data_IF_186662405023
#
_entry.id   IF_186662405023
#
_cell.length_a   1.000
_cell.length_b   1.000
_cell.length_c   1.000
_cell.angle_alpha   90.00
_cell.angle_beta   90.00
_cell.angle_gamma   90.00
#
_symmetry.space_group_name_H-M   'P 1'
#
loop_
_entity.id
_entity.type
_entity.pdbx_description
1 polymer ?
#
# COMPACT_ATOMS: atom_id res chain seq x y z
N UNK A 1 0.60 9.00 -4.83
CA UNK A 1 -0.17 8.82 -3.66
C UNK A 1 -1.40 8.03 -3.52
N UNK A 2 -2.15 8.03 -4.47
CA UNK A 2 -3.97 7.00 -4.49
C UNK A 2 -3.24 5.64 -4.05
N UNK A 3 -2.03 5.43 -4.90
CA UNK A 3 -2.07 3.50 -4.30
C UNK A 3 -0.98 3.55 -3.01
N UNK A 4 -0.51 4.53 -2.52
CA UNK A 4 0.09 4.23 -1.17
C UNK A 4 -0.79 4.94 -0.01
N UNK A 5 -2.09 5.48 -0.53
CA UNK A 5 -3.28 5.62 0.51
C UNK A 5 -3.81 4.59 0.64
N UNK A 6 -4.12 3.92 -0.69
CA UNK A 6 -5.02 2.78 -0.71
C UNK A 6 -4.35 1.57 -0.44
N UNK A 7 -3.17 1.22 0.09
CA UNK A 7 -2.33 0.30 0.87
C UNK A 7 -2.72 0.21 2.55
N UNK A 8 -2.46 1.86 2.78
CA UNK A 8 -2.74 2.42 4.48
C UNK A 8 -4.40 2.33 4.70
N UNK A 9 -5.04 2.70 4.10
CA UNK A 9 -6.38 2.11 3.98
C UNK A 9 -6.52 0.97 3.98
N UNK A 10 -6.05 0.04 3.50
CA UNK A 10 -5.98 -1.96 3.84
C UNK A 10 -5.67 -1.94 5.14
N UNK A 11 -4.44 -1.81 5.25
CA UNK A 11 -4.16 -1.91 6.57
C UNK A 11 -4.49 -1.40 7.78
N UNK A 12 -4.64 -0.76 7.92
CA UNK A 12 -5.63 0.29 9.02
C UNK A 12 -7.48 0.15 8.72
N UNK A 13 -7.76 -0.63 8.00
CA UNK A 13 -9.02 -1.29 8.05
C UNK A 13 -8.95 -2.76 8.91
N UNK A 14 -8.10 -3.44 8.53
CA UNK A 14 -7.83 -4.67 9.75
C UNK A 14 -7.00 -4.36 10.93
N UNK A 15 -6.51 -3.25 10.85
CA UNK A 15 -5.81 -3.39 12.44
C UNK A 15 -6.28 -2.07 12.72
N UNK A 16 -7.61 -2.40 13.34
CA UNK A 16 -8.29 -0.97 14.09
C UNK A 16 -7.50 -0.68 15.47
N UNK A 17 -7.29 0.80 15.62
CA UNK A 17 -6.24 1.51 16.24
C UNK A 17 -5.15 1.41 16.51
N UNK A 18 -4.52 0.48 15.34
CA UNK A 18 -2.95 0.85 15.49
C UNK A 18 -2.87 1.75 14.21
N UNK A 19 -2.02 2.83 14.49
CA UNK A 19 -1.52 3.94 13.63
C UNK A 19 -0.39 3.71 12.50
N UNK A 20 -0.91 4.59 11.46
CA UNK A 20 -0.15 3.87 10.53
C UNK A 20 0.54 5.19 9.98
N UNK A 21 1.78 5.20 9.89
CA UNK A 21 2.42 6.28 9.25
C UNK A 21 3.18 6.57 7.89
N UNK A 22 2.58 7.63 7.12
CA UNK A 22 3.25 7.21 6.01
C UNK A 22 4.75 8.41 5.88
N UNK A 23 5.40 7.90 5.39
CA UNK A 23 6.87 8.36 4.69
C UNK A 23 7.69 8.25 5.70
N UNK A 24 7.64 9.05 6.94
CA UNK A 24 8.42 9.44 7.85
C UNK A 24 7.81 8.75 9.05
N UNK A 25 8.97 8.60 10.13
CA UNK A 25 8.65 8.00 11.48
C UNK A 25 8.66 8.99 12.54
N UNK A 26 7.57 9.12 13.27
CA UNK A 26 8.22 10.05 14.48
C UNK A 26 8.95 10.10 15.25
N UNK A 27 9.95 11.42 15.66
CA UNK A 27 11.06 10.64 16.59
C UNK A 27 10.57 10.05 17.59
N UNK A 28 9.13 10.24 18.32
CA UNK A 28 8.66 9.85 19.38
C UNK A 28 7.65 8.88 19.33
N UNK A 29 7.58 7.81 18.24
CA UNK A 29 6.55 7.25 18.02
C UNK A 29 6.33 6.12 19.03
N UNK A 30 5.00 5.88 18.84
CA UNK A 30 4.80 4.81 19.88
C UNK A 30 4.70 3.36 19.09
N UNK A 31 5.56 2.23 20.12
CA UNK A 31 5.73 1.06 19.50
C UNK A 31 3.78 0.52 19.01
N UNK A 32 3.80 -0.41 18.34
CA UNK A 32 2.54 -1.28 17.83
C UNK A 32 1.70 -0.17 16.86
N UNK A 33 2.46 0.41 15.89
CA UNK A 33 2.07 1.16 14.77
C UNK A 33 3.04 0.93 13.58
N UNK A 34 2.21 0.66 11.89
CA UNK A 34 3.04 0.87 11.02
C UNK A 34 3.56 1.67 10.41
N UNK A 35 4.27 1.63 9.34
CA UNK A 35 5.39 2.67 9.05
C UNK A 35 5.01 2.21 7.68
N UNK A 36 4.69 3.05 6.31
CA UNK A 36 4.22 2.69 4.82
C UNK A 36 5.18 3.39 4.24
N UNK A 37 6.00 2.97 2.92
CA UNK A 37 7.02 4.20 1.81
C UNK A 37 6.82 3.04 0.59
N UNK A 38 6.91 4.33 -0.06
CA UNK A 38 7.07 3.66 -1.74
C UNK A 38 9.05 3.38 -2.20
N UNK A 39 9.43 2.50 -1.90
CA UNK A 39 10.75 2.49 -1.95
C UNK A 39 11.02 2.55 -4.00
N UNK A 40 10.43 2.09 -4.57
CA UNK A 40 10.52 2.11 -5.95
C UNK A 40 9.41 1.99 -6.71
N UNK A 41 8.98 2.70 -7.98
CA UNK A 41 7.94 2.44 -8.66
C UNK A 41 8.54 2.93 -9.86
N UNK A 42 7.37 1.93 -11.31
CA UNK A 42 7.93 2.54 -12.57
C UNK A 42 6.38 2.62 -13.41
N UNK A 43 6.51 3.06 -14.44
CA UNK A 43 5.21 3.57 -15.03
C UNK A 43 5.78 2.70 -16.21
N UNK A 44 4.82 2.23 -17.28
CA UNK A 44 4.70 2.21 -18.33
C UNK A 44 3.21 1.96 -19.10
N UNK A 45 3.79 2.43 -20.59
CA UNK A 45 2.97 3.12 -21.52
C UNK A 45 2.52 1.64 -22.25
N UNK A 46 0.71 1.03 -22.07
CA UNK A 46 0.65 0.06 -22.44
C UNK A 46 -0.05 -0.15 -23.78
N UNK A 47 -0.88 1.43 -24.37
CA UNK A 47 -1.30 1.21 -25.43
C UNK A 47 -1.96 3.32 -25.93
N UNK A 48 -1.94 3.77 -26.80
CA UNK A 48 -2.37 4.99 -26.62
C UNK A 48 -3.73 5.67 -25.32
N UNK A 49 -4.34 4.90 -24.51
CA UNK A 49 -5.70 4.51 -23.63
C UNK A 49 -4.99 4.65 -22.21
N UNK A 50 -4.11 3.73 -21.99
CA UNK A 50 -3.68 3.38 -20.81
C UNK A 50 -2.30 2.76 -20.55
N UNK A 51 -1.97 3.14 -19.38
CA UNK A 51 -0.75 2.84 -18.87
C UNK A 51 -0.88 1.84 -17.06
N UNK A 52 0.47 1.08 -16.96
CA UNK A 52 0.24 0.77 -15.93
C UNK A 52 1.24 1.12 -14.61
N UNK A 53 1.36 1.07 -13.92
CA UNK A 53 2.35 1.72 -12.15
C UNK A 53 2.27 0.50 -11.27
N UNK A 54 4.05 0.55 -11.16
CA UNK A 54 4.65 -1.04 -10.65
C UNK A 54 5.08 -0.45 -9.59
N UNK A 55 4.38 0.19 -8.76
CA UNK A 55 4.74 0.45 -7.17
C UNK A 55 5.35 -0.49 -6.54
N UNK A 56 6.59 -0.53 -5.52
CA UNK A 56 7.06 -1.36 -4.53
C UNK A 56 6.90 -0.26 -3.20
N UNK A 57 6.22 -0.79 -2.35
CA UNK A 57 6.03 -0.73 -1.18
C UNK A 57 6.62 -1.56 -0.07
N UNK A 58 7.11 -0.87 1.22
CA UNK A 58 7.97 -1.22 2.07
C UNK A 58 6.87 -0.79 3.13
N UNK A 59 6.87 -2.14 3.94
CA UNK A 59 5.91 -2.16 5.14
C UNK A 59 6.51 -2.65 6.07
N UNK A 60 6.22 -1.53 7.13
CA UNK A 60 7.47 -2.09 8.64
C UNK A 60 6.28 -1.68 9.73
N UNK A 61 6.15 -2.94 10.29
CA UNK A 61 5.45 -2.81 11.57
C UNK A 61 6.58 -3.25 12.91
N UNK A 62 6.11 -1.90 13.72
CA UNK A 62 7.30 -2.06 15.06
C UNK A 62 6.52 -2.59 15.98
N UNK A 63 6.95 -4.00 16.38
CA UNK A 63 5.66 -4.55 17.69
C UNK A 63 5.35 -4.02 18.79
N UNK A 64 4.24 -4.21 19.42
CA UNK A 64 4.02 -4.11 21.01
C UNK A 64 5.38 -4.49 21.59
N UNK A 65 5.89 -3.94 23.10
CA UNK A 65 6.44 -4.03 24.23
C UNK A 65 5.23 -4.42 25.15
N UNK A 66 6.19 -5.09 26.29
CA UNK A 66 5.33 -5.10 27.53
C UNK A 66 6.13 -4.02 28.33
N UNK A 67 5.80 -4.27 29.54
CA UNK A 67 6.31 -3.20 30.51
C UNK A 67 7.61 -2.78 31.05
N UNK A 68 8.38 -4.42 30.84
CA UNK A 68 10.18 -4.31 30.67
C UNK A 68 10.46 -4.26 29.64
N UNK A 69 10.35 -3.32 29.00
CA UNK A 69 10.36 -3.31 27.33
C UNK A 69 10.98 -4.16 26.52
N UNK A 70 10.17 -5.56 26.35
CA UNK A 70 10.52 -6.65 25.82
C UNK A 70 9.54 -7.38 24.77
N UNK A 71 10.27 -7.65 23.47
CA UNK A 71 9.00 -8.17 22.58
C UNK A 71 8.25 -9.04 22.93
N UNK A 72 7.06 -8.45 22.61
CA UNK A 72 5.77 -9.75 22.27
C UNK A 72 5.66 -10.49 21.01
N UNK A 73 6.17 -11.49 20.92
CA UNK A 73 6.44 -12.23 20.03
C UNK A 73 5.19 -13.02 19.24
N UNK A 74 4.31 -13.21 20.38
CA UNK A 74 2.49 -13.28 20.28
C UNK A 74 2.48 -12.22 19.06
N UNK A 75 2.30 -11.04 19.40
CA UNK A 75 1.46 -9.96 18.53
C UNK A 75 2.39 -9.75 17.12
N UNK A 76 3.74 -10.01 17.02
CA UNK A 76 4.25 -10.44 16.16
C UNK A 76 3.90 -11.22 15.11
N UNK A 77 3.45 -12.62 15.22
CA UNK A 77 2.82 -13.83 14.85
C UNK A 77 1.10 -13.21 14.36
N UNK A 78 0.60 -12.76 15.03
CA UNK A 78 -0.55 -12.28 14.85
C UNK A 78 -0.43 -11.30 13.47
N UNK A 79 0.14 -10.32 13.73
CA UNK A 79 0.35 -9.47 12.65
C UNK A 79 0.88 -9.95 11.59
N UNK A 80 1.54 -11.01 11.65
CA UNK A 80 2.35 -11.17 10.60
C UNK A 80 1.33 -12.10 9.87
N UNK A 81 0.31 -12.70 10.47
CA UNK A 81 -0.83 -13.90 10.11
C UNK A 81 -1.88 -13.14 9.22
N UNK A 82 -2.54 -11.48 9.96
CA UNK A 82 -3.08 -10.82 8.88
C UNK A 82 -2.47 -10.15 7.98
N UNK A 83 -1.46 -9.96 8.05
CA UNK A 83 -0.64 -9.37 6.42
C UNK A 83 -0.95 -10.30 5.47
N UNK A 84 -0.58 -12.02 6.01
CA UNK A 84 -0.70 -12.70 4.50
C UNK A 84 -2.00 -13.06 4.49
N UNK A 85 -2.95 -13.05 5.11
CA UNK A 85 -4.68 -13.22 4.49
C UNK A 85 -4.70 -11.74 3.52
N UNK A 86 -3.88 -10.46 4.09
CA UNK A 86 -4.14 -9.21 3.25
C UNK A 86 -3.62 -9.30 1.45
N UNK A 87 -2.44 -10.07 1.71
CA UNK A 87 -1.62 -9.44 0.48
C UNK A 87 -0.95 -10.84 0.01
N UNK A 88 -1.08 -12.14 0.82
CA UNK A 88 -0.60 -13.36 -0.02
C UNK A 88 -1.89 -14.06 -0.50
N UNK A 89 -3.52 -13.92 0.20
CA UNK A 89 -4.40 -15.09 0.01
C UNK A 89 -4.99 -14.35 -0.71
N UNK A 90 -5.23 -12.70 -0.85
CA UNK A 90 -5.72 -11.87 -1.87
C UNK A 90 -5.15 -11.82 -3.01
N UNK A 91 -5.89 -12.13 -4.32
CA UNK A 91 -5.28 -11.87 -5.50
C UNK A 91 -5.15 -9.86 -5.81
N UNK A 92 -5.70 -9.09 -5.53
CA UNK A 92 -5.68 -7.79 -5.17
C UNK A 92 -6.16 -7.22 -4.44
N UNK A 93 -6.29 -6.03 -4.38
CA UNK A 93 -5.94 -4.77 -3.12
C UNK A 93 -7.33 -3.93 -3.73
N UNK A 94 -8.17 -3.61 -2.74
CA UNK A 94 -9.06 -2.42 -3.45
C UNK A 94 -8.52 -1.44 -3.32
N UNK A 95 -8.50 -0.59 -4.71
CA UNK A 95 -8.35 0.97 -4.39
C UNK A 95 -8.89 2.13 -4.62
N UNK A 96 -8.73 3.08 -3.16
CA UNK A 96 -9.13 4.14 -3.39
C UNK A 96 -9.85 4.53 -4.88
N UNK A 97 -11.15 5.70 -4.89
CA UNK A 97 -11.30 6.26 -6.21
C UNK A 97 -10.25 7.75 -6.38
N UNK A 98 -9.90 8.24 -7.53
CA UNK A 98 -9.44 9.00 -7.91
C UNK A 98 -10.02 10.36 -6.69
N UNK A 99 -9.64 11.41 -6.38
CA UNK A 99 -9.98 12.50 -5.94
C UNK A 99 -11.32 12.95 -7.05
N UNK A 100 -12.08 13.32 -6.46
CA UNK A 100 -12.99 14.48 -7.03
C UNK A 100 -14.09 13.39 -8.01
N UNK A 101 -13.73 12.36 -8.01
CA UNK A 101 -14.02 11.38 -8.97
C UNK A 101 -14.86 10.62 -8.57
N UNK A 102 -16.10 9.72 -8.86
CA UNK A 102 -16.83 9.31 -8.50
C UNK A 102 -16.90 7.76 -9.37
N UNK A 103 -16.57 6.78 -9.22
CA UNK A 103 -15.81 5.74 -10.34
C UNK A 103 -16.42 4.46 -9.30
N UNK A 104 -16.38 3.15 -10.65
CA UNK A 104 -16.73 1.66 -10.16
C UNK A 104 -15.64 1.62 -9.37
N UNK A 105 -15.76 0.32 -8.39
CA UNK A 105 -14.46 0.17 -7.64
C UNK A 105 -13.30 -0.72 -8.70
N UNK A 106 -11.70 -0.40 -7.96
CA UNK A 106 -10.74 -0.79 -8.65
C UNK A 106 -9.83 -1.28 -8.05
N UNK A 107 -9.24 -2.36 -8.76
CA UNK A 107 -8.51 -3.12 -7.71
C UNK A 107 -7.47 -2.90 -8.30
N UNK A 108 -6.10 -2.97 -7.84
CA UNK A 108 -4.78 -3.36 -8.44
C UNK A 108 -4.33 -4.62 -8.01
N UNK A 109 -3.44 -5.48 -9.02
CA UNK A 109 -3.13 -6.67 -8.90
C UNK A 109 -1.80 -6.69 -7.72
N UNK A 110 -1.97 -7.96 -6.69
CA UNK A 110 -0.63 -7.80 -6.22
C UNK A 110 0.43 -8.77 -7.10
N UNK A 111 1.57 -8.21 -6.99
CA UNK A 111 2.23 -9.14 -8.23
C UNK A 111 3.32 -10.15 -6.87
N UNK A 112 4.01 -9.79 -5.78
CA UNK A 112 4.28 -9.53 -4.85
C UNK A 112 4.37 -9.20 -3.49
N UNK A 113 4.36 -10.57 -2.62
CA UNK A 113 4.85 -9.77 -1.31
C UNK A 113 5.80 -10.65 -0.55
N UNK A 114 6.63 -10.13 0.05
CA UNK A 114 7.51 -11.20 1.39
C UNK A 114 7.51 -10.61 2.54
N UNK A 115 7.72 -10.73 3.70
CA UNK A 115 7.61 -10.53 4.96
C UNK A 115 9.21 -11.25 5.38
N UNK A 116 9.87 -10.13 6.26
CA UNK A 116 10.36 -11.00 7.15
C UNK A 116 10.36 -10.41 8.71
N UNK A 117 10.27 -11.26 9.61
CA UNK A 117 10.35 -11.16 11.03
C UNK A 117 11.39 -11.12 11.77
N UNK A 118 11.65 -9.98 12.45
CA UNK A 118 12.76 -10.01 13.06
C UNK A 118 12.72 -10.08 14.89
N UNK A 119 12.66 -10.91 15.18
CA UNK A 119 12.08 -11.12 16.91
C UNK A 119 12.96 -10.20 17.33
N UNK A 120 14.14 -10.22 17.48
CA UNK A 120 14.96 -9.24 18.22
C UNK A 120 14.82 -7.68 18.02
N UNK A 121 14.56 -7.59 17.22
CA UNK A 121 14.44 -6.29 16.78
C UNK A 121 12.59 -5.87 17.28
N UNK A 122 11.66 -6.58 17.56
CA UNK A 122 10.36 -6.40 17.49
C UNK A 122 9.85 -6.18 16.72
N UNK A 123 10.19 -6.51 15.24
CA UNK A 123 9.39 -5.62 14.00
C UNK A 123 9.37 -6.92 12.80
N UNK A 124 8.22 -6.12 12.04
CA UNK A 124 8.42 -7.30 10.90
C UNK A 124 8.52 -5.93 9.74
N UNK A 125 9.04 -6.64 8.45
CA UNK A 125 9.69 -5.37 7.47
C UNK A 125 8.93 -6.61 5.85
N UNK A 126 7.86 -5.91 5.60
CA UNK A 126 7.33 -6.25 4.14
C UNK A 126 7.56 -5.69 3.39
N UNK A 127 7.53 -6.14 1.84
CA UNK A 127 7.23 -5.58 0.72
C UNK A 127 6.40 -5.84 -0.27
N UNK A 128 6.01 -5.24 -0.62
CA UNK A 128 4.60 -4.87 -1.68
C UNK A 128 4.63 -4.87 -2.70
N UNK A 129 4.78 -5.87 -4.19
CA UNK A 129 4.73 -5.03 -5.34
C UNK A 129 3.34 -4.79 -5.96
N UNK A 130 2.88 -4.17 -6.41
CA UNK A 130 1.45 -3.84 -6.47
C UNK A 130 1.68 -3.72 -8.61
N UNK A 131 0.55 -3.91 -9.37
CA UNK A 131 0.04 -3.63 -10.64
C UNK A 131 -1.06 -3.13 -10.81
N UNK A 132 -1.16 -1.44 -11.34
CA UNK A 132 -2.02 -1.20 -11.60
C UNK A 132 -2.54 -0.46 -12.54
N UNK A 133 -3.65 -0.77 -13.54
CA UNK A 133 -3.39 0.24 -15.23
C UNK A 133 -4.72 0.54 -14.85
N UNK A 134 -4.30 2.17 -15.10
CA UNK A 134 -4.97 3.05 -15.72
C UNK A 134 -5.38 3.42 -17.08
N UNK A 135 -6.38 4.40 -17.02
CA UNK A 135 -6.82 5.14 -18.51
C UNK A 135 -6.17 6.25 -18.14
N UNK A 136 -5.67 7.28 -19.34
CA UNK A 136 -4.86 8.14 -19.59
C UNK A 136 -6.35 9.10 -19.92
N UNK A 137 -6.82 9.99 -19.06
CA UNK A 137 -7.40 10.59 -19.01
C UNK A 137 -7.43 11.71 -20.45
N UNK A 138 -6.32 12.52 -19.99
CA UNK A 138 -5.57 13.54 -20.79
C UNK A 138 -5.17 13.33 -22.17
N UNK A 139 -4.95 11.88 -22.82
CA UNK A 139 -5.51 11.24 -24.00
C UNK A 139 -6.73 11.88 -24.78
N UNK A 140 -7.52 11.46 -23.85
CA UNK A 140 -9.16 11.77 -24.48
C UNK A 140 -9.59 12.82 -24.74
N UNK A 141 -9.34 13.52 -23.85
CA UNK A 141 -9.66 14.89 -23.66
C UNK A 141 -9.05 15.49 -24.41
N UNK A 142 -7.49 16.07 -25.26
CA UNK A 142 -6.74 16.27 -25.91
C UNK A 142 -7.46 15.81 -27.16
N UNK A 143 -7.67 14.86 -27.52
CA UNK A 143 -8.39 14.04 -28.71
C UNK A 143 -10.15 14.87 -29.17
N UNK A 144 -10.39 14.85 -28.22
CA UNK A 144 -11.56 15.74 -28.19
C UNK A 144 -11.68 16.78 -28.55
N UNK A 145 -10.72 17.22 -27.88
CA UNK A 145 -10.28 19.64 -28.09
C UNK A 145 -9.77 19.18 -29.74
N UNK A 146 -8.54 18.52 -30.13
CA UNK A 146 -8.67 18.10 -31.40
C UNK A 146 -9.37 18.28 -32.27
N UNK A 147 -10.86 17.80 -32.08
CA UNK A 147 -11.71 17.55 -32.77
C UNK A 147 -12.76 18.63 -33.19
N UNK A 148 -11.98 19.60 -32.46
CA UNK A 148 -13.55 21.01 -31.86
C UNK A 148 -12.07 22.00 -32.63
N UNK A 149 -11.46 22.10 -33.27
CA UNK A 149 -10.51 23.05 -33.51
C UNK A 149 -10.63 22.59 -35.29
N UNK A 150 -11.70 22.35 -35.82
CA UNK A 150 -11.70 22.29 -36.98
C UNK A 150 -12.63 23.59 -37.43
#
# INVERSE_FOLDING_TARGET
MRLLNSVCKVIASSFTGVPVHIEEVPDDFERGCFYVFLTTGSTELKNFVTYQDNPIFQIVYFGERNEADQVIAENLYEVKETLKRLFVLSMVMPVLPAEGVTEKSRYAKIESYSDEMRISEGAIYARLALNFTEDIPSAQEEYELMGDVD
#
